data_IF_288484742000
#
_entry.id   IF_288484742000
#
_cell.length_a   1.000
_cell.length_b   1.000
_cell.length_c   1.000
_cell.angle_alpha   90.00
_cell.angle_beta   90.00
_cell.angle_gamma   90.00
#
_symmetry.space_group_name_H-M   'P 1'
#
loop_
_entity.id
_entity.type
_entity.pdbx_description
1 polymer ?
#
# COMPACT_ATOMS: atom_id res chain seq x y z
N UNK A 1 -20.19 -11.60 -13.44
CA UNK A 1 -20.26 -10.42 -12.22
C UNK A 1 -20.95 -10.12 -11.51
N UNK A 2 -21.47 -10.12 -10.31
CA UNK A 2 -22.54 -10.02 -9.52
C UNK A 2 -22.96 -8.18 -9.91
N UNK A 3 -24.04 -7.76 -10.01
CA UNK A 3 -24.51 -6.04 -10.68
C UNK A 3 -24.43 -5.38 -9.37
N UNK A 4 -24.47 -5.82 -7.96
CA UNK A 4 -24.54 -5.37 -7.16
C UNK A 4 -22.91 -4.53 -6.49
N UNK A 5 -21.98 -5.24 -7.60
CA UNK A 5 -20.46 -4.54 -7.01
C UNK A 5 -20.44 -3.61 -8.54
N UNK A 6 -21.26 -3.22 -9.33
CA UNK A 6 -20.73 -2.59 -10.78
C UNK A 6 -20.59 -0.94 -10.29
N UNK A 7 -20.93 -0.53 -9.24
CA UNK A 7 -20.86 0.85 -8.70
C UNK A 7 -19.61 1.02 -7.94
N UNK A 8 -18.81 -0.30 -7.26
CA UNK A 8 -17.98 -0.21 -5.99
C UNK A 8 -17.11 -0.08 -6.89
N UNK A 9 -16.29 -0.15 -8.41
CA UNK A 9 -15.65 -0.50 -8.67
C UNK A 9 -14.35 -1.78 -7.99
N UNK A 10 -14.99 -2.60 -7.16
CA UNK A 10 -14.53 -3.79 -6.77
C UNK A 10 -15.08 -4.95 -6.87
N UNK A 11 -14.62 -6.13 -7.20
CA UNK A 11 -15.47 -7.11 -7.64
C UNK A 11 -15.27 -8.50 -6.77
N UNK A 12 -15.66 -9.49 -7.04
CA UNK A 12 -15.32 -10.92 -6.72
C UNK A 12 -14.41 -11.89 -8.18
N UNK A 13 -12.68 -12.11 -7.79
CA UNK A 13 -12.32 -12.58 -9.17
C UNK A 13 -12.05 -13.93 -9.10
N UNK A 14 -11.81 -14.34 -10.62
CA UNK A 14 -11.45 -15.67 -10.65
C UNK A 14 -10.21 -16.02 -10.09
N UNK A 15 -10.05 -16.40 -8.67
CA UNK A 15 -8.61 -16.60 -8.08
C UNK A 15 -7.73 -18.34 -8.30
N UNK A 16 -6.71 -17.93 -8.75
CA UNK A 16 -5.81 -19.16 -9.19
C UNK A 16 -4.98 -19.56 -7.48
N UNK A 17 -5.87 -20.74 -7.04
CA UNK A 17 -4.88 -21.02 -5.76
C UNK A 17 -3.89 -22.49 -6.03
N UNK A 18 -2.96 -22.43 -5.55
CA UNK A 18 -1.88 -23.54 -6.05
C UNK A 18 -2.83 -25.33 -5.46
N UNK A 19 -2.74 -25.85 -6.44
CA UNK A 19 -3.25 -27.42 -6.18
C UNK A 19 -1.92 -28.29 -5.52
N UNK A 20 -2.37 -28.85 -4.01
CA UNK A 20 -1.37 -29.78 -3.91
C UNK A 20 -0.27 -29.51 -3.76
N UNK A 21 0.07 -28.09 -3.32
CA UNK A 21 1.87 -27.82 -3.20
C UNK A 21 1.62 -27.38 -1.52
N UNK A 22 2.99 -27.68 -1.07
CA UNK A 22 3.76 -27.37 -0.07
C UNK A 22 3.38 -25.46 0.20
N UNK A 23 2.34 -25.48 1.11
CA UNK A 23 1.90 -23.86 0.90
C UNK A 23 3.44 -23.34 2.23
N UNK A 24 3.80 -24.23 3.00
CA UNK A 24 5.54 -23.62 3.32
C UNK A 24 6.42 -22.98 2.30
N UNK A 25 6.38 -23.62 1.35
CA UNK A 25 7.17 -23.60 0.19
C UNK A 25 7.04 -22.59 -0.98
N UNK A 26 5.24 -22.52 -0.93
CA UNK A 26 5.02 -21.76 -2.15
C UNK A 26 4.59 -20.49 -1.91
N UNK A 27 4.10 -20.18 -0.77
CA UNK A 27 3.97 -18.56 -0.16
C UNK A 27 5.03 -18.27 0.28
N UNK A 28 5.51 -16.80 -0.23
CA UNK A 28 7.06 -16.08 -0.37
C UNK A 28 6.44 -15.00 0.00
N UNK A 29 6.96 -13.72 0.91
CA UNK A 29 7.00 -12.01 1.38
C UNK A 29 6.65 -11.66 0.07
N UNK A 30 5.69 -10.47 -0.28
CA UNK A 30 6.10 -9.32 -1.40
C UNK A 30 7.12 -9.16 -1.77
N UNK A 31 7.70 -8.80 -3.18
CA UNK A 31 8.67 -8.76 -3.88
C UNK A 31 8.89 -7.59 -3.63
N UNK A 32 9.08 -6.39 -2.73
CA UNK A 32 9.39 -5.43 -2.52
C UNK A 32 9.72 -5.24 -0.86
N UNK A 33 9.75 -6.33 -0.58
CA UNK A 33 10.22 -6.38 1.17
C UNK A 33 11.40 -6.97 0.97
N UNK A 34 12.35 -6.45 2.30
CA UNK A 34 13.42 -7.27 2.43
C UNK A 34 14.80 -6.70 1.18
N UNK A 35 14.35 -5.67 0.22
CA UNK A 35 15.09 -4.71 -0.06
C UNK A 35 16.66 -4.99 -0.42
N UNK A 36 17.20 -4.46 0.96
CA UNK A 36 18.81 -4.71 1.37
C UNK A 36 18.90 -5.91 2.05
N UNK A 37 18.27 -6.86 2.30
CA UNK A 37 18.69 -7.64 2.89
C UNK A 37 19.19 -9.09 2.13
N UNK A 38 20.16 -9.59 1.39
CA UNK A 38 20.12 -10.41 0.34
C UNK A 38 20.27 -11.65 1.38
N UNK A 39 20.38 -11.91 2.32
CA UNK A 39 20.56 -13.09 3.55
C UNK A 39 18.90 -14.12 3.72
N UNK A 40 18.17 -12.98 3.47
CA UNK A 40 16.76 -13.18 3.77
C UNK A 40 16.07 -14.16 2.50
N UNK A 41 16.81 -13.30 1.25
CA UNK A 41 16.43 -14.09 -0.31
C UNK A 41 17.17 -14.97 -0.35
N UNK A 42 18.38 -15.44 0.36
CA UNK A 42 19.29 -16.78 -0.05
C UNK A 42 18.29 -17.80 0.85
N UNK A 43 18.57 -17.16 2.39
CA UNK A 43 17.24 -18.32 3.14
C UNK A 43 15.81 -18.94 2.23
N UNK A 44 15.21 -17.75 1.94
CA UNK A 44 14.18 -18.27 0.81
C UNK A 44 14.38 -19.40 -0.12
N UNK A 45 15.24 -18.64 -0.93
CA UNK A 45 15.88 -19.64 -1.95
C UNK A 45 15.73 -21.28 -1.48
N UNK A 46 16.63 -21.13 -0.51
CA UNK A 46 17.01 -22.75 0.10
C UNK A 46 16.33 -23.19 0.74
N UNK A 47 14.80 -22.67 1.05
CA UNK A 47 14.23 -23.22 1.69
C UNK A 47 12.99 -23.97 0.66
N UNK A 48 12.72 -23.26 -0.80
CA UNK A 48 11.86 -23.31 -1.33
C UNK A 48 12.55 -24.77 -2.70
N UNK A 49 14.02 -24.37 -2.45
CA UNK A 49 14.45 -25.14 -3.80
C UNK A 49 14.08 -25.61 -4.86
N UNK A 50 13.87 -26.84 -5.29
CA UNK A 50 12.72 -27.12 -6.90
C UNK A 50 11.67 -27.19 -6.28
N UNK A 51 10.91 -27.18 -5.56
CA UNK A 51 9.72 -26.91 -5.48
C UNK A 51 8.80 -25.75 -5.92
N UNK A 52 7.39 -26.39 -6.91
CA UNK A 52 6.57 -24.76 -6.93
C UNK A 52 6.87 -23.85 -6.13
N UNK A 53 6.81 -22.71 -6.51
CA UNK A 53 6.94 -21.45 -5.45
C UNK A 53 6.29 -20.23 -6.04
N UNK A 54 5.55 -19.59 -5.67
CA UNK A 54 5.58 -17.88 -6.07
C UNK A 54 7.11 -17.29 -6.22
N UNK A 55 8.15 -17.58 -5.39
CA UNK A 55 9.55 -16.91 -5.14
C UNK A 55 9.71 -17.40 -7.17
N UNK A 56 9.73 -18.23 -8.10
CA UNK A 56 9.74 -18.45 -9.38
C UNK A 56 8.76 -17.63 -10.13
N UNK A 57 8.03 -17.15 -9.56
CA UNK A 57 6.71 -15.83 -10.31
C UNK A 57 7.51 -14.21 -10.10
N UNK A 58 7.84 -14.12 -9.18
CA UNK A 58 7.96 -12.75 -8.45
C UNK A 58 9.62 -12.35 -9.06
N UNK A 59 9.73 -11.32 -9.28
CA UNK A 59 11.08 -10.42 -9.24
C UNK A 59 11.49 -9.98 -8.45
N UNK A 60 12.30 -10.12 -7.10
CA UNK A 60 12.32 -9.29 -5.84
C UNK A 60 13.37 -7.68 -6.69
N UNK A 61 12.50 -6.87 -5.44
CA UNK A 61 13.05 -5.33 -6.37
C UNK A 61 14.54 -5.27 -5.84
N UNK A 62 15.07 -6.67 -4.68
CA UNK A 62 16.34 -6.16 -4.88
C UNK A 62 17.52 -6.13 -6.45
N UNK A 63 16.37 -7.06 -6.97
CA UNK A 63 17.05 -7.58 -8.18
C UNK A 63 16.86 -6.32 -9.90
N UNK A 64 15.94 -5.81 -9.30
CA UNK A 64 15.28 -4.53 -10.37
C UNK A 64 16.28 -3.98 -10.87
N UNK A 65 17.53 -3.86 -10.49
CA UNK A 65 18.68 -2.91 -11.30
C UNK A 65 19.81 -4.01 -11.53
N UNK A 66 19.61 -5.04 -11.44
CA UNK A 66 20.58 -6.69 -11.75
C UNK A 66 21.35 -6.41 -13.22
N UNK A 67 22.58 -6.27 -13.63
CA UNK A 67 22.73 -6.65 -15.09
C UNK A 67 21.57 -7.59 -16.21
N UNK A 68 21.44 -8.54 -15.62
CA UNK A 68 20.96 -9.71 -16.16
C UNK A 68 19.17 -9.76 -15.68
N UNK A 69 18.67 -8.45 -15.52
CA UNK A 69 17.10 -7.99 -15.14
C UNK A 69 16.05 -8.79 -16.07
N UNK A 70 16.55 -8.75 -17.54
CA UNK A 70 15.70 -9.29 -18.33
C UNK A 70 15.59 -10.66 -18.25
N UNK A 71 16.92 -11.39 -18.48
CA UNK A 71 16.35 -12.87 -17.93
C UNK A 71 15.86 -13.29 -17.18
N UNK A 72 15.82 -12.83 -16.04
CA UNK A 72 14.87 -12.86 -14.89
C UNK A 72 13.24 -12.72 -15.23
N UNK A 73 12.99 -11.62 -16.13
CA UNK A 73 11.58 -11.59 -16.10
C UNK A 73 11.53 -12.33 -17.37
N UNK A 74 12.30 -13.14 -18.22
CA UNK A 74 12.02 -14.04 -19.31
C UNK A 74 11.40 -15.58 -18.54
N UNK A 75 12.77 -15.91 -16.97
CA UNK A 75 12.15 -16.81 -16.82
C UNK A 75 11.00 -17.12 -15.95
N UNK A 76 10.91 -15.97 -15.29
CA UNK A 76 9.59 -15.54 -14.78
C UNK A 76 7.70 -15.57 -15.32
N UNK A 77 8.39 -15.15 -16.71
CA UNK A 77 7.19 -15.52 -17.57
C UNK A 77 6.96 -16.84 -18.21
N UNK A 78 8.03 -17.41 -18.70
CA UNK A 78 8.32 -19.14 -18.25
C UNK A 78 7.82 -20.21 -17.74
N UNK A 79 8.32 -19.83 -16.17
CA UNK A 79 7.31 -20.12 -14.96
C UNK A 79 5.97 -20.17 -15.00
N UNK A 80 5.61 -18.86 -15.04
CA UNK A 80 4.36 -18.84 -15.14
C UNK A 80 3.49 -19.72 -16.24
N UNK A 81 3.91 -19.65 -17.53
CA UNK A 81 3.10 -20.03 -18.69
C UNK A 81 3.49 -22.35 -18.27
N UNK A 82 4.63 -22.19 -17.35
CA UNK A 82 4.42 -23.73 -17.23
C UNK A 82 3.98 -24.07 -16.01
N UNK A 83 3.61 -23.19 -15.20
CA UNK A 83 3.06 -23.47 -14.11
C UNK A 83 1.23 -23.52 -14.47
N UNK A 84 0.73 -22.85 -15.37
CA UNK A 84 -0.43 -22.65 -16.10
C UNK A 84 -0.82 -24.24 -16.67
N UNK A 85 0.49 -24.56 -17.72
CA UNK A 85 0.67 -25.85 -18.57
C UNK A 85 0.38 -26.81 -17.80
N UNK A 86 1.60 -27.36 -16.14
CA UNK A 86 1.38 -28.16 -15.46
C UNK A 86 0.39 -28.64 -14.66
N UNK A 87 -0.65 -27.68 -14.85
CA UNK A 87 -2.04 -27.62 -13.92
C UNK A 87 -1.56 -27.69 -12.31
N UNK A 88 -0.54 -26.60 -12.26
CA UNK A 88 -0.70 -26.19 -10.63
C UNK A 88 -1.19 -24.90 -10.05
N UNK A 89 -2.59 -24.78 -10.59
CA UNK A 89 -3.71 -24.34 -10.27
C UNK A 89 -4.65 -24.89 -10.56
N UNK A 90 -5.59 -24.78 -9.24
CA UNK A 90 -6.84 -24.79 -9.45
C UNK A 90 -7.49 -23.22 -9.27
N UNK A 91 -8.83 -22.90 -9.81
CA UNK A 91 -9.79 -21.84 -10.36
C UNK A 91 -10.63 -21.82 -9.14
N UNK A 92 -10.62 -20.77 -8.25
CA UNK A 92 -12.21 -19.92 -7.99
C UNK A 92 -12.46 -19.32 -8.67
N UNK A 93 -13.70 -19.85 -9.50
CA UNK A 93 -14.39 -18.47 -10.19
C UNK A 93 -15.53 -17.83 -9.54
N UNK A 94 -15.23 -16.38 -9.52
CA UNK A 94 -16.41 -15.49 -8.85
C UNK A 94 -16.28 -15.19 -7.76
N UNK A 95 -14.91 -15.56 -6.87
CA UNK A 95 -14.87 -15.28 -5.68
C UNK A 95 -14.41 -14.68 -5.05
N UNK A 96 -14.96 -14.06 -4.01
CA UNK A 96 -14.35 -13.56 -2.69
C UNK A 96 -13.24 -14.14 -1.72
N UNK A 97 -11.99 -13.47 -1.17
CA UNK A 97 -11.06 -15.01 0.03
C UNK A 97 -11.52 -14.03 1.09
N UNK A 98 -12.02 -14.27 2.11
CA UNK A 98 -11.97 -13.82 3.77
C UNK A 98 -10.65 -13.98 4.19
N UNK A 99 -9.24 -13.89 4.58
CA UNK A 99 -8.38 -14.22 5.39
C UNK A 99 -8.27 -13.27 6.50
N UNK A 100 -7.18 -14.31 7.59
CA UNK A 100 -6.55 -13.61 8.68
C UNK A 100 -5.16 -13.69 8.47
N UNK A 101 -4.34 -12.73 8.76
CA UNK A 101 -2.85 -12.79 8.49
C UNK A 101 -2.41 -12.43 9.93
N UNK A 102 -2.04 -13.47 10.99
CA UNK A 102 -1.40 -13.43 11.88
C UNK A 102 0.35 -12.59 11.67
N UNK A 103 0.82 -11.31 11.88
CA UNK A 103 1.65 -11.26 12.18
C UNK A 103 2.93 -11.39 13.20
N UNK A 104 4.06 -10.88 13.19
CA UNK A 104 5.36 -11.42 13.84
C UNK A 104 5.01 -10.84 15.00
N UNK A 105 4.02 -9.59 15.30
CA UNK A 105 3.84 -9.55 16.92
C UNK A 105 2.93 -10.04 17.35
N UNK A 106 2.44 -11.38 16.72
CA UNK A 106 1.06 -12.05 17.09
C UNK A 106 -0.57 -11.53 17.21
N UNK A 107 -0.42 -10.34 16.36
CA UNK A 107 -1.99 -9.35 15.88
C UNK A 107 -2.24 -10.10 14.29
N UNK A 108 -3.36 -9.80 14.64
CA UNK A 108 -4.24 -10.76 13.35
C UNK A 108 -4.95 -9.72 12.55
N UNK A 109 -4.49 -9.55 11.43
CA UNK A 109 -5.07 -8.44 10.32
C UNK A 109 -6.24 -9.41 9.42
N UNK A 110 -6.95 -9.05 9.59
CA UNK A 110 -8.75 -9.29 8.65
C UNK A 110 -8.49 -8.70 7.40
N UNK A 111 -8.43 -8.85 6.25
CA UNK A 111 -8.73 -8.75 4.91
C UNK A 111 -9.55 -9.27 3.79
N UNK A 112 -9.61 -8.63 2.70
CA UNK A 112 -10.69 -9.55 2.26
C UNK A 112 -9.96 -9.79 0.64
N UNK A 113 -9.97 -10.41 -0.07
CA UNK A 113 -8.96 -10.71 -1.51
C UNK A 113 -10.51 -10.65 -2.52
N UNK A 114 -10.28 -9.69 -3.19
CA UNK A 114 -10.71 -9.73 -4.26
C UNK A 114 -9.89 -8.63 -5.89
N UNK A 115 -10.98 -8.58 -7.06
CA UNK A 115 -10.61 -7.38 -7.89
C UNK A 115 -11.11 -5.93 -7.91
N UNK A 116 -10.09 -5.01 -8.23
CA UNK A 116 -10.55 -3.67 -8.56
C UNK A 116 -10.36 -3.77 -9.95
N UNK A 117 -11.63 -3.09 -10.55
CA UNK A 117 -11.26 -1.96 -12.26
C UNK A 117 -10.49 -0.96 -11.87
N UNK A 118 -9.72 -0.96 -12.95
CA UNK A 118 -8.49 -0.11 -13.30
C UNK A 118 -8.92 0.98 -13.44
N UNK A 119 -10.46 1.53 -14.44
CA UNK A 119 -10.87 2.08 -14.83
C UNK A 119 -11.39 2.76 -13.41
N UNK A 120 -11.69 2.58 -12.29
CA UNK A 120 -12.64 3.29 -10.95
C UNK A 120 -11.22 3.85 -10.12
N UNK A 121 -9.94 3.27 -10.72
CA UNK A 121 -8.73 3.75 -9.77
C UNK A 121 -8.30 4.93 -10.53
N UNK A 122 -7.53 6.42 -10.00
CA UNK A 122 -6.54 7.34 -10.11
C UNK A 122 -5.81 7.39 -9.21
N UNK A 123 -4.32 7.55 -9.68
CA UNK A 123 -3.31 8.18 -8.93
C UNK A 123 -2.96 9.63 -9.10
N UNK A 124 -3.51 9.98 -9.89
CA UNK A 124 -3.48 12.08 -9.95
C UNK A 124 -4.20 12.40 -9.26
N UNK A 125 -3.40 13.63 -8.43
CA UNK A 125 -3.61 14.27 -7.05
C UNK A 125 -4.88 15.19 -7.27
N UNK A 126 -6.04 15.24 -6.76
CA UNK A 126 -7.06 15.64 -6.61
C UNK A 126 -8.21 14.85 -7.63
N UNK A 127 -7.90 14.04 -7.80
CA UNK A 127 -8.89 12.76 -8.54
C UNK A 127 -10.42 12.91 -7.73
N UNK A 128 -11.44 12.91 -8.40
CA UNK A 128 -12.76 12.10 -7.51
C UNK A 128 -12.90 10.53 -8.41
N UNK A 129 -11.87 9.93 -8.28
CA UNK A 129 -12.23 8.38 -8.34
C UNK A 129 -12.37 7.35 -7.03
N UNK A 130 -12.87 6.70 -7.04
CA UNK A 130 -13.89 5.66 -5.86
C UNK A 130 -12.21 4.88 -5.12
N UNK A 131 -10.90 5.00 -6.04
CA UNK A 131 -9.67 4.31 -5.40
C UNK A 131 -8.63 5.44 -5.96
N UNK A 132 -8.35 5.76 -4.95
CA UNK A 132 -7.23 6.57 -4.82
C UNK A 132 -5.69 6.43 -4.43
N UNK A 133 -4.57 7.01 -4.92
CA UNK A 133 -3.31 6.52 -4.32
C UNK A 133 -3.18 7.52 -2.96
N UNK A 134 -2.89 7.31 -2.00
CA UNK A 134 -2.36 8.00 -1.00
C UNK A 134 -1.33 8.82 -0.65
N UNK A 135 -0.52 8.34 -1.53
CA UNK A 135 1.07 8.86 -2.05
C UNK A 135 1.72 9.12 -3.57
N UNK A 136 2.48 10.56 -3.44
CA UNK A 136 2.49 10.86 -4.87
C UNK A 136 3.26 10.13 -5.55
N UNK A 137 2.90 9.49 -6.81
CA UNK A 137 3.23 8.19 -7.65
C UNK A 137 4.24 8.91 -8.34
N UNK A 138 5.59 8.08 -8.20
CA UNK A 138 6.94 8.71 -8.62
C UNK A 138 7.24 7.68 -9.93
N UNK A 139 6.87 8.37 -11.15
CA UNK A 139 6.75 8.07 -12.43
C UNK A 139 7.74 7.35 -13.09
N UNK A 140 8.54 7.21 -12.44
CA UNK A 140 10.38 7.04 -12.69
C UNK A 140 10.06 5.45 -12.25
N UNK A 141 9.42 5.11 -11.18
CA UNK A 141 9.37 3.63 -10.82
C UNK A 141 8.58 2.95 -11.66
N UNK A 142 7.77 3.27 -12.18
CA UNK A 142 6.49 2.52 -13.12
C UNK A 142 7.43 2.46 -14.39
N UNK A 143 8.21 2.23 -14.66
CA UNK A 143 8.98 1.69 -16.51
C UNK A 143 9.64 0.27 -15.92
N UNK A 144 10.00 0.32 -15.08
CA UNK A 144 11.22 -1.24 -14.62
C UNK A 144 10.14 -2.23 -14.11
N UNK A 145 8.99 -1.68 -13.65
CA UNK A 145 7.42 -3.01 -12.94
C UNK A 145 6.76 -3.36 -13.82
N UNK A 146 6.87 -2.09 -15.25
CA UNK A 146 5.70 -2.49 -16.22
C UNK A 146 6.70 -3.53 -17.29
N UNK A 147 7.90 -3.78 -17.17
CA UNK A 147 8.66 -4.60 -17.81
C UNK A 147 8.47 -5.89 -17.45
N UNK A 148 7.88 -5.89 -16.14
CA UNK A 148 7.83 -7.26 -15.65
C UNK A 148 6.59 -7.60 -15.83
N UNK A 149 5.63 -6.63 -15.42
CA UNK A 149 4.31 -7.11 -15.73
C UNK A 149 3.90 -7.40 -17.49
N UNK A 150 4.07 -7.06 -18.40
CA UNK A 150 3.30 -6.51 -19.68
C UNK A 150 3.44 -7.54 -20.34
N UNK A 151 3.93 -8.80 -20.12
CA UNK A 151 4.11 -10.28 -20.31
C UNK A 151 4.18 -11.43 -19.64
N UNK A 152 3.36 -11.00 -18.46
CA UNK A 152 3.23 -11.91 -17.26
C UNK A 152 1.56 -11.92 -17.59
N UNK A 153 1.69 -13.85 -18.03
CA UNK A 153 -0.01 -14.23 -18.51
C UNK A 153 -0.79 -14.24 -17.12
N UNK A 154 -0.79 -14.16 -15.65
CA UNK A 154 -0.76 -14.53 -14.27
C UNK A 154 -0.49 -12.97 -13.49
N UNK A 155 -1.28 -12.71 -12.31
CA UNK A 155 -0.96 -11.55 -11.48
C UNK A 155 -0.51 -12.30 -10.09
N UNK A 156 0.22 -11.62 -9.67
CA UNK A 156 0.31 -11.94 -8.19
C UNK A 156 0.42 -10.45 -7.00
N UNK A 157 -0.44 -10.66 -6.73
CA UNK A 157 -0.98 -8.70 -5.55
C UNK A 157 0.01 -8.96 -4.67
N UNK A 158 0.59 -7.49 -4.37
CA UNK A 158 0.84 -7.44 -3.18
C UNK A 158 -0.04 -5.87 -2.93
N UNK A 159 -1.14 -5.73 -3.43
CA UNK A 159 -1.84 -4.52 -3.51
C UNK A 159 -2.21 -4.10 -1.84
N UNK A 160 -2.65 -3.50 -1.14
CA UNK A 160 -3.35 -3.42 0.09
C UNK A 160 -4.14 -2.13 0.00
N UNK A 161 -5.51 -2.10 -0.06
CA UNK A 161 -6.42 -0.84 0.05
C UNK A 161 -7.26 -1.14 1.68
N UNK A 162 -7.29 0.22 1.97
CA UNK A 162 -8.36 0.86 3.03
C UNK A 162 -9.73 1.06 2.71
N UNK A 163 -10.42 0.74 3.26
CA UNK A 163 -11.91 1.12 3.67
C UNK A 163 -12.00 1.91 4.98
N UNK A 164 -12.71 2.91 5.07
CA UNK A 164 -13.23 3.67 6.27
C UNK A 164 -14.42 3.15 6.64
N UNK A 165 -14.38 2.38 7.46
CA UNK A 165 -15.44 1.78 8.28
C UNK A 165 -15.87 1.42 9.73
N UNK A 166 -15.89 2.74 10.65
CA UNK A 166 -15.60 2.75 12.03
C UNK A 166 -16.68 1.83 12.55
N UNK A 167 -17.88 2.08 11.66
CA UNK A 167 -18.70 0.69 12.66
C UNK A 167 -18.65 -0.51 12.16
N UNK A 168 -17.27 -1.05 11.60
CA UNK A 168 -16.82 -2.43 11.22
C UNK A 168 -18.14 -3.56 10.38
N UNK A 169 -18.54 -2.83 9.54
CA UNK A 169 -19.84 -3.50 8.92
C UNK A 169 -19.43 -4.69 7.62
N UNK A 170 -17.92 -4.25 7.34
CA UNK A 170 -17.63 -5.17 5.85
C UNK A 170 -17.04 -6.07 6.28
N UNK A 171 -15.67 -6.15 6.75
CA UNK A 171 -14.70 -7.28 7.28
C UNK A 171 -15.74 -7.97 8.66
N UNK A 172 -15.55 -7.23 9.01
CA UNK A 172 -15.55 -7.60 10.95
C UNK A 172 -16.59 -8.63 11.43
N UNK A 173 -18.02 -8.52 10.18
CA UNK A 173 -19.13 -9.69 10.30
C UNK A 173 -18.30 -10.91 9.85
N UNK A 174 -17.84 -10.83 9.09
CA UNK A 174 -16.86 -12.22 8.25
C UNK A 174 -16.12 -13.25 9.05
N UNK A 175 -15.71 -12.45 10.23
CA UNK A 175 -14.53 -13.19 11.36
C UNK A 175 -15.44 -13.86 11.96
N UNK A 176 -16.68 -13.17 12.58
CA UNK A 176 -17.77 -14.02 12.85
C UNK A 176 -18.45 -15.36 12.83
N UNK A 177 -18.31 -15.00 11.29
CA UNK A 177 -19.36 -16.30 10.19
C UNK A 177 -17.99 -17.08 9.48
N UNK A 178 -17.05 -16.85 9.96
CA UNK A 178 -15.71 -17.56 8.94
C UNK A 178 -15.79 -19.55 9.26
N UNK A 179 -16.52 -19.88 10.71
CA UNK A 179 -16.85 -21.25 11.11
C UNK A 179 -18.35 -21.71 10.06
N UNK A 180 -18.71 -20.70 9.10
CA UNK A 180 -19.81 -21.56 8.21
C UNK A 180 -19.12 -21.24 6.51
N UNK A 181 -17.95 -20.96 6.40
CA UNK A 181 -17.26 -20.69 5.54
C UNK A 181 -16.54 -21.80 5.25
N UNK A 182 -15.86 -22.61 3.54
CA UNK A 182 -14.84 -23.26 3.49
C UNK A 182 -13.68 -22.82 3.33
N UNK A 183 -12.76 -23.18 4.43
CA UNK A 183 -11.44 -23.26 4.49
C UNK A 183 -10.96 -23.72 3.46
N UNK A 184 -9.90 -22.70 2.56
CA UNK A 184 -8.88 -22.81 1.60
C UNK A 184 -7.73 -23.17 1.69
N UNK A 185 -7.41 -22.58 2.93
CA UNK A 185 -6.10 -22.87 3.52
C UNK A 185 -5.79 -22.69 4.43
N UNK A 186 -4.59 -23.07 5.54
CA UNK A 186 -4.28 -22.53 6.79
C UNK A 186 -2.86 -22.81 7.15
N UNK A 187 -1.74 -22.28 7.33
CA UNK A 187 -0.61 -22.86 7.47
C UNK A 187 0.32 -21.40 7.36
N UNK A 188 1.59 -22.00 8.49
CA UNK A 188 2.27 -21.31 8.49
C UNK A 188 3.51 -20.25 7.50
N UNK A 189 3.56 -18.67 7.48
CA UNK A 189 4.34 -18.53 6.33
C UNK A 189 6.02 -18.93 6.58
N UNK A 190 6.91 -18.80 5.94
CA UNK A 190 8.36 -19.42 5.86
C UNK A 190 8.82 -17.77 6.53
N UNK A 191 10.37 -17.95 7.03
CA UNK A 191 10.91 -16.71 7.33
C UNK A 191 10.35 -16.24 8.61
N UNK A 192 9.37 -16.91 9.46
CA UNK A 192 9.14 -16.79 11.14
C UNK A 192 7.63 -15.41 10.39
N UNK A 193 7.47 -15.87 9.41
CA UNK A 193 6.81 -14.23 8.53
C UNK A 193 4.83 -14.47 9.15
N UNK A 194 4.91 -15.33 10.19
CA UNK A 194 3.69 -15.56 10.68
C UNK A 194 2.68 -16.78 10.29
N UNK A 195 1.57 -16.40 10.58
CA UNK A 195 0.41 -17.42 9.81
C UNK A 195 -0.86 -17.02 9.13
N UNK A 196 -1.28 -17.92 8.38
CA UNK A 196 -2.24 -17.31 7.43
C UNK A 196 -3.46 -18.12 7.22
N UNK A 197 -4.94 -17.56 7.14
CA UNK A 197 -6.00 -18.50 6.75
C UNK A 197 -6.63 -17.63 6.12
N UNK A 198 -7.56 -18.82 4.60
CA UNK A 198 -7.90 -18.09 4.02
C UNK A 198 -9.17 -18.97 3.96
N UNK A 199 -10.73 -18.07 3.65
CA UNK A 199 -11.85 -18.91 3.57
C UNK A 199 -12.65 -18.70 2.27
N UNK A 200 -13.31 -19.28 1.80
CA UNK A 200 -14.45 -18.69 0.40
C UNK A 200 -15.61 -18.19 1.13
N UNK A 201 -16.11 -17.12 0.71
CA UNK A 201 -17.29 -16.34 1.34
C UNK A 201 -18.27 -17.05 0.18
N UNK A 202 -19.36 -17.42 1.30
CA UNK A 202 -20.72 -18.19 0.44
C UNK A 202 -21.66 -17.02 -0.23
N UNK A 203 -22.21 -17.16 -0.72
CA UNK A 203 -23.30 -16.16 -2.13
C UNK A 203 -23.52 -15.03 -1.15
N UNK A 204 -23.74 -15.63 -0.18
CA UNK A 204 -25.28 -14.77 1.06
C UNK A 204 -23.68 -13.53 1.55
N UNK A 205 -22.53 -13.87 2.00
CA UNK A 205 -21.57 -13.07 2.42
C UNK A 205 -21.05 -12.28 1.78
N UNK A 206 -20.97 -12.66 0.25
CA UNK A 206 -20.87 -11.77 -0.95
C UNK A 206 -21.81 -10.53 -1.43
N UNK A 207 -22.78 -11.06 -1.01
CA UNK A 207 -23.73 -10.36 -1.08
C UNK A 207 -23.69 -9.25 0.31
N UNK A 208 -23.83 -9.35 0.98
CA UNK A 208 -23.68 -8.75 2.33
C UNK A 208 -22.23 -7.46 2.29
N UNK A 209 -21.53 -8.38 1.69
CA UNK A 209 -20.18 -7.51 1.32
C UNK A 209 -20.25 -6.23 0.57
N UNK A 210 -21.05 -6.74 -0.70
CA UNK A 210 -21.70 -5.39 -1.97
C UNK A 210 -22.89 -4.63 -0.85
N UNK A 211 -23.31 -4.70 -0.19
CA UNK A 211 -24.45 -3.72 0.48
C UNK A 211 -23.97 -2.95 1.80
N UNK A 212 -23.25 -3.97 2.12
CA UNK A 212 -22.42 -2.98 2.91
C UNK A 212 -21.15 -1.62 2.69
N UNK A 213 -20.28 -2.07 1.17
CA UNK A 213 -19.82 -1.52 0.79
C UNK A 213 -20.43 -0.06 0.08
N UNK A 214 -21.93 -0.40 -0.42
CA UNK A 214 -22.12 0.57 -1.47
C UNK A 214 -22.59 1.77 0.32
N UNK A 215 -23.13 1.17 1.21
CA UNK A 215 -23.66 1.90 2.43
C UNK A 215 -22.53 2.95 3.05
N UNK A 216 -21.06 2.39 2.72
CA UNK A 216 -20.08 3.73 3.27
C UNK A 216 -20.11 4.79 1.89
N UNK A 217 -20.41 4.81 1.57
CA UNK A 217 -20.71 5.56 -0.10
C UNK A 217 -21.18 6.81 -0.16
N UNK A 218 -22.57 6.44 0.84
CA UNK A 218 -23.68 7.10 0.46
C UNK A 218 -23.77 8.62 1.21
N UNK A 219 -24.23 9.59 1.03
CA UNK A 219 -24.35 10.80 0.92
C UNK A 219 -24.37 10.37 2.79
N UNK A 220 -25.09 10.09 3.30
CA UNK A 220 -25.41 10.10 5.06
C UNK A 220 -24.05 9.69 5.67
N UNK A 221 -23.53 8.78 5.06
CA UNK A 221 -22.39 7.97 6.07
C UNK A 221 -21.36 9.18 4.97
N UNK A 222 -20.86 9.88 4.07
CA UNK A 222 -20.16 10.85 3.70
C UNK A 222 -20.41 12.27 4.53
N UNK A 223 -21.23 12.52 4.70
CA UNK A 223 -21.60 13.61 6.06
C UNK A 223 -21.20 13.21 7.17
N UNK A 224 -21.69 11.97 7.64
CA UNK A 224 -21.66 11.60 9.35
C UNK A 224 -19.66 12.00 9.63
N UNK A 225 -19.28 10.82 8.30
CA UNK A 225 -17.46 10.76 8.94
C UNK A 225 -16.68 12.07 8.19
N UNK A 226 -17.00 12.83 7.08
CA UNK A 226 -16.41 13.74 6.66
C UNK A 226 -17.13 14.87 6.71
N UNK A 227 -18.43 15.69 7.20
CA UNK A 227 -19.12 16.77 7.22
C UNK A 227 -19.37 17.31 5.45
N UNK A 228 -19.25 16.17 4.82
CA UNK A 228 -19.20 16.54 3.26
C UNK A 228 -20.82 16.14 2.85
N UNK A 229 -21.00 16.24 1.48
CA UNK A 229 -21.92 16.22 0.51
C UNK A 229 -21.77 16.22 -0.67
N UNK A 230 -22.61 15.17 -1.82
CA UNK A 230 -22.41 15.87 -2.97
C UNK A 230 -21.10 15.66 -3.41
N UNK A 231 -19.81 15.26 -2.92
CA UNK A 231 -18.36 15.27 -3.61
C UNK A 231 -18.43 13.66 -3.84
N UNK A 232 -17.37 13.29 -4.79
CA UNK A 232 -17.27 12.34 -5.13
C UNK A 232 -16.77 11.15 -3.93
N UNK A 233 -16.86 9.80 -3.86
CA UNK A 233 -16.58 9.06 -2.76
C UNK A 233 -15.59 8.82 -3.08
N UNK A 234 -14.62 8.13 -2.04
CA UNK A 234 -13.54 7.63 -1.77
C UNK A 234 -13.85 6.36 -0.97
N UNK A 235 -14.32 5.56 -1.63
CA UNK A 235 -14.50 4.03 -1.05
C UNK A 235 -13.31 3.35 -0.44
N UNK A 236 -12.05 3.71 -1.34
CA UNK A 236 -10.74 2.75 -1.36
C UNK A 236 -9.53 3.79 -1.27
N UNK A 237 -9.12 3.57 -0.34
CA UNK A 237 -7.49 4.69 -0.31
C UNK A 237 -6.46 3.03 -0.68
N UNK A 238 -5.65 3.83 -1.73
CA UNK A 238 -4.33 2.68 -0.84
C UNK A 238 -3.38 2.29 -0.54
N UNK A 239 -3.41 1.71 0.85
CA UNK A 239 -2.33 1.83 1.69
C UNK A 239 -1.01 0.69 1.80
N UNK A 240 -0.62 0.11 0.83
CA UNK A 240 -0.04 -0.23 0.30
C UNK A 240 0.28 -0.99 -0.99
N UNK A 241 1.26 -0.19 -1.83
CA UNK A 241 1.60 -1.20 -3.30
C UNK A 241 0.82 0.38 -4.17
N UNK A 242 1.49 1.53 -3.72
CA UNK A 242 1.16 2.76 -4.76
C UNK A 242 1.70 2.15 -6.23
N UNK A 243 2.66 1.99 -6.07
CA UNK A 243 3.58 2.18 -7.79
C UNK A 243 3.11 0.84 -8.31
N UNK A 244 2.84 -0.48 -7.33
CA UNK A 244 2.38 -1.76 -8.16
C UNK A 244 0.78 -1.33 -8.68
N UNK A 245 0.07 -0.43 -8.29
CA UNK A 245 -1.48 -0.51 -8.46
C UNK A 245 -1.10 0.61 -9.99
N UNK A 246 -0.26 1.57 -9.79
CA UNK A 246 -0.45 2.81 -10.62
C UNK A 246 0.35 1.76 -12.49
N UNK A 247 1.53 1.22 -11.79
CA UNK A 247 1.75 0.16 -12.95
C UNK A 247 0.86 -0.73 -13.64
N UNK A 248 0.14 -1.28 -13.16
CA UNK A 248 -1.02 -2.27 -13.79
C UNK A 248 -2.17 -1.07 -14.08
N UNK A 249 -2.45 0.08 -13.80
CA UNK A 249 -3.13 1.13 -14.91
C UNK A 249 -2.21 1.28 -15.81
N UNK A 250 -0.97 1.55 -15.97
CA UNK A 250 -0.13 1.61 -16.73
C UNK A 250 -0.22 0.69 -18.29
N UNK A 251 -0.07 -0.29 -17.76
CA UNK A 251 -0.21 -0.90 -18.59
C UNK A 251 -1.41 -1.39 -19.37
N UNK A 252 -2.02 -1.27 -18.52
CA UNK A 252 -3.68 -1.61 -18.74
C UNK A 252 -4.56 -0.35 -19.98
N UNK A 253 -3.95 0.68 -19.57
CA UNK A 253 -4.14 1.60 -20.72
C UNK A 253 -2.95 1.65 -21.94
N UNK A 254 -1.67 1.27 -21.50
CA UNK A 254 -1.05 0.64 -22.81
C UNK A 254 -1.53 -0.36 -23.53
N UNK A 255 -2.19 -1.49 -23.08
CA UNK A 255 -3.34 -2.07 -23.64
C UNK A 255 -4.31 -1.80 -24.45
N UNK A 256 -5.04 -0.96 -24.01
CA UNK A 256 -5.95 -0.32 -24.59
C UNK A 256 -5.88 0.66 -26.18
N UNK A 257 -4.41 1.40 -26.24
CA UNK A 257 -4.22 1.74 -27.66
C UNK A 257 -4.97 1.12 -28.70
N UNK A 258 -5.37 1.44 -29.29
CA UNK A 258 -6.11 0.79 -30.88
C UNK A 258 -6.99 -0.29 -30.66
N UNK A 259 -7.72 -0.46 -29.65
CA UNK A 259 -8.87 -1.15 -29.45
C UNK A 259 -10.39 -0.52 -28.87
N UNK A 260 -11.21 -0.96 -29.80
CA UNK A 260 -12.66 -0.58 -29.51
C UNK A 260 -12.57 -0.67 -28.14
N UNK A 261 -13.63 0.10 -27.42
CA UNK A 261 -14.49 -0.02 -26.12
C UNK A 261 -15.05 -1.08 -25.15
N UNK A 262 -15.46 -2.15 -26.56
CA UNK A 262 -15.99 -3.36 -26.45
C UNK A 262 -14.46 -4.36 -26.09
N UNK A 263 -13.44 -3.89 -26.55
CA UNK A 263 -12.40 -4.95 -26.77
C UNK A 263 -11.59 -4.55 -25.54
N UNK A 264 -11.59 -3.04 -25.12
CA UNK A 264 -10.34 -3.00 -23.91
C UNK A 264 -11.33 -3.60 -22.72
N UNK A 265 -12.92 -2.98 -22.74
CA UNK A 265 -13.51 -3.71 -21.75
C UNK A 265 -13.57 -5.02 -21.19
N UNK A 266 -12.87 -5.81 -22.02
CA UNK A 266 -12.69 -7.42 -22.35
C UNK A 266 -11.69 -7.40 -21.71
N UNK A 267 -10.60 -6.54 -21.83
CA UNK A 267 -9.02 -7.18 -21.42
C UNK A 267 -9.07 -7.80 -19.63
N UNK A 268 -8.60 -8.68 -19.41
CA UNK A 268 -8.27 -9.44 -17.93
C UNK A 268 -7.33 -8.06 -17.41
N UNK A 269 -6.51 -7.22 -18.16
CA UNK A 269 -5.62 -6.52 -17.78
C UNK A 269 -6.27 -5.02 -17.33
N UNK A 270 -7.74 -4.96 -17.09
CA UNK A 270 -8.41 -4.13 -17.00
C UNK A 270 -8.51 -4.31 -15.00
N UNK A 271 -8.79 -5.82 -14.81
CA UNK A 271 -8.33 -5.93 -13.25
C UNK A 271 -7.22 -6.00 -12.94
N UNK A 272 -7.45 -5.66 -11.26
CA UNK A 272 -6.07 -5.69 -10.49
C UNK A 272 -6.25 -6.78 -9.66
N UNK A 273 -5.89 -8.12 -8.89
CA UNK A 273 -6.34 -8.49 -7.37
C UNK A 273 -5.97 -7.62 -6.62
N UNK A 274 -6.59 -7.03 -5.16
CA UNK A 274 -5.95 -6.54 -4.23
C UNK A 274 -6.67 -7.35 -2.69
N UNK A 275 -5.71 -6.94 -1.78
CA UNK A 275 -6.18 -7.29 -0.61
C UNK A 275 -7.34 -5.70 0.18
N UNK A 276 -8.40 -5.77 0.64
CA UNK A 276 -8.57 -4.97 1.19
C UNK A 276 -9.15 -5.01 2.68
N UNK A 277 -8.65 -4.16 3.39
CA UNK A 277 -8.52 -4.15 4.99
C UNK A 277 -9.30 -2.81 5.69
N UNK A 278 -9.57 -2.90 6.29
CA UNK A 278 -10.42 -1.97 7.50
C UNK A 278 -9.82 -0.99 7.87
N UNK A 279 -9.34 0.02 7.60
CA UNK A 279 -8.53 0.91 8.48
C UNK A 279 -8.63 1.17 9.84
N UNK A 280 -9.80 0.51 10.50
CA UNK A 280 -10.26 0.83 11.59
C UNK A 280 -9.47 -0.64 12.46
N UNK A 281 -9.05 -1.35 11.77
CA UNK A 281 -8.10 -2.50 12.18
C UNK A 281 -7.32 -3.01 13.13
N UNK A 282 -7.23 -3.46 14.45
CA UNK A 282 -6.46 -3.37 15.42
C UNK A 282 -4.83 -3.87 15.19
N UNK A 283 -4.72 -4.44 13.99
CA UNK A 283 -3.73 -4.66 13.57
C UNK A 283 -3.20 -4.00 12.83
N UNK A 284 -3.35 -2.82 12.30
CA UNK A 284 -2.82 -1.81 11.53
C UNK A 284 -2.35 -0.92 12.30
N UNK A 285 -1.23 -0.27 12.19
CA UNK A 285 -0.87 0.82 12.68
C UNK A 285 0.23 1.77 11.93
N UNK A 286 -0.35 2.81 12.28
CA UNK A 286 0.84 3.98 11.28
C UNK A 286 1.46 4.09 11.78
N UNK A 287 2.62 3.82 11.28
CA UNK A 287 4.50 4.42 12.06
C UNK A 287 4.34 5.62 11.37
N UNK A 288 4.85 6.59 12.42
CA UNK A 288 5.41 8.02 11.14
C UNK A 288 6.87 7.40 10.45
N UNK A 289 6.60 8.23 9.89
CA UNK A 289 7.88 7.95 8.72
C UNK A 289 8.41 9.47 8.72
N UNK A 290 9.62 9.54 9.54
CA UNK A 290 10.68 10.28 9.96
C UNK A 290 11.44 10.63 9.17
N UNK A 291 11.77 12.37 9.31
CA UNK A 291 12.93 12.45 8.07
C UNK A 291 14.31 13.11 8.49
N UNK A 292 15.52 12.22 8.25
CA UNK A 292 16.69 12.64 8.25
C UNK A 292 17.46 13.48 7.20
N UNK A 293 17.72 14.76 7.14
CA UNK A 293 18.59 15.80 6.63
C UNK A 293 20.06 15.87 6.34
N UNK A 294 20.63 15.02 5.11
CA UNK A 294 22.13 14.76 5.74
C UNK A 294 23.12 16.50 4.66
N UNK A 295 23.87 17.03 5.65
CA UNK A 295 24.71 17.72 4.24
C UNK A 295 23.80 19.28 4.76
N UNK A 296 23.11 19.75 5.81
CA UNK A 296 22.60 21.04 6.15
C UNK A 296 23.43 21.77 7.21
N UNK A 297 23.29 22.85 7.69
CA UNK A 297 23.73 23.29 8.75
C UNK A 297 22.26 23.76 9.39
N UNK A 298 22.79 23.43 10.68
CA UNK A 298 21.18 23.54 11.53
C UNK A 298 20.55 24.90 11.41
N UNK A 299 21.43 26.04 12.11
CA UNK A 299 21.49 27.33 12.31
C UNK A 299 20.68 27.89 11.27
N UNK A 300 21.18 27.31 9.55
CA UNK A 300 21.03 28.34 8.87
C UNK A 300 19.16 27.57 8.44
N UNK A 301 18.73 26.45 8.54
CA UNK A 301 17.98 25.51 8.52
C UNK A 301 16.84 26.43 9.26
N UNK A 302 16.98 26.25 10.65
CA UNK A 302 15.87 27.19 11.56
C UNK A 302 15.50 28.42 11.38
N UNK A 303 16.31 28.98 11.26
CA UNK A 303 16.89 30.88 10.34
C UNK A 303 15.56 30.88 9.37
N UNK A 304 15.91 29.60 7.98
CA UNK A 304 15.15 29.88 6.80
C UNK A 304 14.04 29.85 7.36
N UNK A 305 13.60 28.06 8.56
CA UNK A 305 12.37 27.90 8.57
C UNK A 305 11.73 28.76 9.06
N UNK A 306 12.00 29.89 9.94
CA UNK A 306 10.97 30.60 10.81
C UNK A 306 10.95 31.73 9.72
N UNK A 307 12.02 31.60 8.93
CA UNK A 307 11.44 32.59 7.35
C UNK A 307 10.14 32.58 6.13
N UNK A 308 10.06 30.97 6.22
CA UNK A 308 8.71 30.02 5.59
C UNK A 308 7.54 30.09 6.01
N UNK A 309 7.67 29.99 8.04
CA UNK A 309 6.72 29.71 8.80
C UNK A 309 6.73 30.74 9.95
N UNK A 310 6.80 32.01 9.95
CA UNK A 310 6.98 33.36 10.48
C UNK A 310 6.49 33.11 11.96
N UNK A 311 5.43 32.31 12.64
CA UNK A 311 4.95 32.36 13.68
C UNK A 311 5.89 31.17 14.45
N UNK A 312 6.60 30.54 14.00
CA UNK A 312 7.26 29.43 14.51
C UNK A 312 8.03 29.41 15.76
N UNK A 313 7.81 28.84 16.74
CA UNK A 313 8.41 28.96 17.93
C UNK A 313 9.04 27.26 18.47
N UNK A 314 10.48 27.80 19.32
CA UNK A 314 10.98 26.53 20.14
C UNK A 314 9.92 26.05 21.34
N UNK A 315 10.01 24.92 21.39
CA UNK A 315 8.87 24.29 22.43
C UNK A 315 7.37 23.33 22.14
N UNK A 316 7.19 22.82 22.75
CA UNK A 316 5.28 22.64 22.22
C UNK A 316 4.46 23.54 22.38
N UNK A 317 3.80 23.63 21.63
CA UNK A 317 2.51 24.60 21.62
C UNK A 317 1.47 24.11 20.76
N UNK A 318 0.20 25.05 20.73
CA UNK A 318 -0.63 24.63 19.41
C UNK A 318 -0.11 24.74 18.05
N UNK A 319 -0.92 23.70 17.30
CA UNK A 319 -0.12 23.78 16.16
C UNK A 319 0.44 22.54 15.64
N UNK A 320 1.41 22.44 14.78
CA UNK A 320 1.83 21.43 14.83
C UNK A 320 3.28 21.33 15.35
N UNK A 321 3.87 20.28 16.38
CA UNK A 321 4.51 20.82 16.96
C UNK A 321 5.44 19.32 16.44
N UNK A 322 6.51 19.47 15.70
CA UNK A 322 7.81 18.46 15.68
C UNK A 322 8.99 18.28 16.25
N UNK A 323 9.58 17.56 16.64
CA UNK A 323 10.41 17.01 17.50
C UNK A 323 11.93 17.28 16.62
N UNK A 324 13.07 18.04 16.95
CA UNK A 324 14.61 17.75 15.96
C UNK A 324 15.03 17.74 16.41
N UNK A 325 16.13 16.56 16.26
CA UNK A 325 17.47 16.13 16.84
C UNK A 325 18.53 16.72 15.87
N UNK A 326 19.79 17.35 16.77
CA UNK A 326 21.15 17.25 15.87
C UNK A 326 22.43 17.66 16.79
N UNK A 327 23.40 17.00 16.12
CA UNK A 327 24.71 17.12 17.36
C UNK A 327 24.40 16.14 18.64
N UNK A 328 23.56 15.93 18.90
CA UNK A 328 23.09 15.53 20.14
C UNK A 328 22.43 16.20 20.99
N UNK A 329 21.43 17.21 20.65
CA UNK A 329 20.61 17.75 20.95
C UNK A 329 18.97 17.51 20.49
N UNK A 330 18.16 17.41 21.28
CA UNK A 330 16.74 17.38 21.08
C UNK A 330 16.08 18.01 21.20
N UNK A 331 15.00 18.96 20.52
CA UNK A 331 14.21 20.09 21.03
C UNK A 331 12.93 19.96 20.44
N UNK A 332 12.28 20.94 20.34
CA UNK A 332 10.61 20.97 19.47
C UNK A 332 10.79 22.38 19.28
N UNK A 333 10.34 22.25 17.79
CA UNK A 333 9.40 23.45 17.14
C UNK A 333 8.12 23.34 16.78
N UNK A 334 7.17 24.49 17.18
CA UNK A 334 5.84 24.49 16.84
C UNK A 334 5.36 25.48 15.77
N UNK A 335 4.73 25.11 14.83
CA UNK A 335 4.30 26.08 13.71
C UNK A 335 2.92 26.36 14.10
N UNK A 336 2.19 27.01 14.56
CA UNK A 336 0.92 27.57 15.33
C UNK A 336 0.21 27.71 14.05
N UNK A 337 -0.06 27.99 12.87
CA UNK A 337 -0.51 28.27 11.76
C UNK A 337 0.05 27.53 11.20
N UNK A 338 -0.55 25.95 10.92
CA UNK A 338 -0.24 25.24 9.82
C UNK A 338 -1.33 25.44 8.64
N UNK A 339 -0.32 25.44 7.00
CA UNK A 339 -1.32 26.03 5.91
C UNK A 339 -1.74 24.45 5.57
N UNK A 340 -1.54 23.54 6.33
CA UNK A 340 -1.98 21.77 5.98
C UNK A 340 -2.26 20.86 6.92
N UNK A 341 -3.21 20.29 7.12
CA UNK A 341 -3.75 19.26 8.27
C UNK A 341 -2.71 18.75 9.17
N UNK A 342 -1.39 18.20 8.68
CA UNK A 342 -0.59 17.42 8.88
C UNK A 342 1.03 18.19 9.08
N UNK A 343 1.62 17.49 10.10
CA UNK A 343 2.48 17.69 10.58
C UNK A 343 3.97 17.27 9.50
N UNK A 344 3.76 16.59 9.27
CA UNK A 344 4.20 15.63 7.78
C UNK A 344 4.43 17.11 6.61
N UNK A 345 3.21 17.16 6.36
CA UNK A 345 3.20 18.18 5.20
C UNK A 345 3.49 19.56 5.31
N UNK A 346 3.74 20.11 6.62
CA UNK A 346 4.24 21.53 6.83
C UNK A 346 5.99 21.29 6.81
N UNK A 347 6.77 19.88 7.69
CA UNK A 347 7.88 20.42 7.44
C UNK A 347 7.95 19.34 6.39
N UNK A 348 7.62 18.83 5.32
CA UNK A 348 7.84 18.26 3.90
C UNK A 348 7.94 19.20 2.93
N UNK A 349 6.70 20.56 2.90
CA UNK A 349 6.44 21.46 2.34
C UNK A 349 8.17 22.46 2.16
N UNK A 350 8.90 22.69 3.47
CA UNK A 350 9.31 23.24 3.88
C UNK A 350 11.03 22.66 3.39
N UNK A 351 11.06 21.10 3.55
CA UNK A 351 12.12 20.53 3.07
C UNK A 351 12.55 20.58 1.96
N UNK A 352 11.46 20.83 1.18
CA UNK A 352 11.07 20.25 -0.91
C UNK A 352 12.08 21.91 -0.95
N UNK A 353 11.51 23.36 -0.17
CA UNK A 353 12.05 24.43 -0.71
C UNK A 353 13.24 24.76 -0.04
N UNK A 354 13.73 24.51 0.91
CA UNK A 354 15.07 24.22 1.50
C UNK A 354 16.32 23.08 0.78
N UNK A 355 15.96 22.04 0.51
CA UNK A 355 16.66 21.87 -0.71
C UNK A 355 17.22 21.76 -2.05
N UNK A 356 16.18 23.14 -2.44
CA UNK A 356 15.84 22.68 -3.62
C UNK A 356 16.97 24.11 -3.89
N UNK A 357 16.97 25.27 -2.80
CA UNK A 357 17.37 26.08 -3.08
C UNK A 357 19.27 26.36 -2.35
N UNK A 358 19.04 25.23 -1.36
CA UNK A 358 20.87 25.27 -0.62
C UNK A 358 21.26 23.79 -0.43
N UNK A 359 20.91 22.91 -1.50
CA UNK A 359 21.08 21.39 -1.20
C UNK A 359 21.35 20.94 -0.39
N UNK A 360 21.94 19.79 -0.01
CA UNK A 360 21.76 18.49 0.57
C UNK A 360 20.65 17.52 0.36
N UNK A 361 20.73 16.23 1.08
CA UNK A 361 19.72 15.03 0.64
C UNK A 361 18.68 14.83 1.85
N UNK A 362 17.18 14.22 1.90
CA UNK A 362 16.52 13.85 2.73
C UNK A 362 16.22 12.58 2.66
N UNK A 363 16.23 11.96 3.92
CA UNK A 363 16.01 10.41 3.60
C UNK A 363 14.83 10.19 4.73
N UNK A 364 14.16 9.19 4.84
CA UNK A 364 12.76 8.79 5.04
C UNK A 364 12.76 7.55 6.12
N UNK A 365 12.78 7.32 7.62
CA UNK A 365 13.38 6.73 8.51
C UNK A 365 11.89 6.02 9.30
N UNK A 366 12.01 4.90 9.54
CA UNK A 366 11.46 4.03 10.39
C UNK A 366 11.79 3.98 11.79
N UNK A 367 11.28 4.54 12.70
CA UNK A 367 12.24 4.24 14.41
C UNK A 367 12.66 5.34 14.64
N UNK A 368 12.32 5.95 16.19
CA UNK A 368 12.57 7.12 16.47
C UNK A 368 13.84 6.97 17.09
N UNK A 369 14.79 5.87 17.23
CA UNK A 369 16.72 5.70 17.66
C UNK A 369 16.93 5.96 16.36
N UNK A 370 16.73 5.21 15.08
CA UNK A 370 17.81 5.15 14.33
C UNK A 370 17.27 6.76 13.91
N UNK A 371 16.21 7.28 13.49
CA UNK A 371 16.09 8.93 13.68
C UNK A 371 17.48 9.70 14.52
N UNK A 372 17.25 9.57 15.80
CA UNK A 372 17.88 10.10 16.92
C UNK A 372 19.62 10.15 16.81
N UNK A 373 19.95 8.72 16.00
CA UNK A 373 21.48 8.26 15.63
C UNK A 373 21.92 9.22 14.65
N UNK A 374 20.72 9.31 13.89
CA UNK A 374 21.41 9.19 12.63
C UNK A 374 21.34 11.35 12.33
N UNK A 375 20.26 11.78 13.17
CA UNK A 375 20.12 13.04 12.86
C UNK A 375 21.14 14.13 14.21
N UNK A 376 21.80 13.17 15.13
CA UNK A 376 22.64 13.61 15.85
C UNK A 376 24.40 13.35 15.23
N UNK A 377 24.27 12.92 14.13
CA UNK A 377 25.86 13.24 13.32
C UNK A 377 25.70 14.72 12.75
N UNK A 378 27.46 15.13 12.59
CA UNK A 378 27.76 16.31 12.24
C UNK A 378 27.52 16.85 10.72
N UNK A 379 26.66 17.48 10.62
CA UNK A 379 26.10 18.12 9.35
C UNK A 379 24.61 17.36 9.06
N UNK A 380 24.02 16.73 9.96
CA UNK A 380 22.90 16.51 9.94
C UNK A 380 21.39 16.90 10.95
N UNK A 381 20.50 16.55 10.47
CA UNK A 381 19.31 16.71 10.87
C UNK A 381 18.50 15.85 11.40
N UNK A 382 17.75 15.67 12.00
CA UNK A 382 16.70 14.53 12.45
C UNK A 382 15.01 14.92 12.53
N UNK A 383 13.67 14.88 12.66
CA UNK A 383 12.64 15.17 12.57
C UNK A 383 11.84 14.05 12.96
N UNK A 384 11.83 13.90 13.97
CA UNK A 384 10.60 13.25 14.35
C UNK A 384 9.27 13.68 14.46
N UNK A 385 8.21 12.74 13.56
CA UNK A 385 6.88 13.12 13.19
C UNK A 385 5.57 12.46 14.13
N UNK A 386 4.63 13.15 14.74
CA UNK A 386 3.86 12.48 15.45
C UNK A 386 3.18 11.11 14.29
N UNK A 387 2.60 10.61 15.13
CA UNK A 387 1.83 9.18 14.47
C UNK A 387 0.65 9.69 13.81
N UNK A 388 0.29 9.42 12.68
CA UNK A 388 -0.99 10.11 12.17
C UNK A 388 -2.04 9.43 12.79
N UNK A 389 -3.21 9.48 13.21
CA UNK A 389 -4.61 8.96 13.11
C UNK A 389 -5.12 8.27 12.24
N UNK A 390 -5.76 7.36 12.31
CA UNK A 390 -5.99 6.47 11.47
C UNK A 390 -7.19 7.53 10.40
N UNK A 391 -8.31 7.91 11.79
CA UNK A 391 -9.49 8.63 10.80
C UNK A 391 -8.73 9.84 10.19
N UNK A 392 -7.27 10.30 9.73
CA UNK A 392 -7.04 11.19 9.47
C UNK A 392 -6.56 10.91 8.11
N UNK A 393 -6.56 9.39 7.89
CA UNK A 393 -5.88 9.11 6.20
C UNK A 393 -6.89 9.70 5.24
N UNK A 394 -8.04 9.54 5.38
CA UNK A 394 -9.32 9.46 4.64
C UNK A 394 -9.79 10.72 4.52
N UNK A 395 -9.56 11.58 5.41
CA UNK A 395 -10.21 13.25 5.62
C UNK A 395 -9.03 14.19 5.28
N UNK A 396 -7.69 13.82 5.08
CA UNK A 396 -6.56 14.28 4.41
C UNK A 396 -7.02 14.64 2.82
N UNK A 397 -7.14 12.74 2.44
CA UNK A 397 -7.54 12.42 0.98
C UNK A 397 -8.93 13.42 0.38
N UNK A 398 -9.71 13.95 1.24
CA UNK A 398 -10.74 14.58 0.61
C UNK A 398 -10.45 16.07 0.56
N UNK A 399 -9.78 16.75 1.67
CA UNK A 399 -9.18 18.21 1.73
C UNK A 399 -8.13 18.59 1.22
N UNK A 400 -6.77 17.43 1.11
CA UNK A 400 -5.40 17.92 0.50
C UNK A 400 -4.93 16.50 -0.28
N UNK A 401 -5.05 16.20 -1.46
CA UNK A 401 -4.62 15.55 -2.15
C UNK A 401 -3.35 14.71 -2.19
N UNK A 402 -2.66 14.56 -1.33
CA UNK A 402 -1.85 13.39 -1.47
C UNK A 402 -0.95 13.72 0.45
N UNK A 403 -0.50 12.85 0.64
CA UNK A 403 0.15 12.87 1.83
C UNK A 403 1.57 13.09 1.48
N UNK A 404 2.37 13.57 1.61
CA UNK A 404 3.63 14.14 1.32
C UNK A 404 4.24 12.65 1.95
N UNK A 405 4.39 11.75 1.28
CA UNK A 405 5.42 10.27 1.24
C UNK A 405 5.80 9.94 0.46
N UNK A 406 7.04 9.91 0.48
CA UNK A 406 8.36 9.56 0.12
C UNK A 406 9.53 10.74 0.25
#
# INVERSE_FOLDING_TARGET
MNKKFDKLGFYPADILLPKGQDMNKWAVVACDQFTSEPEYWQAVEEKVGDAPSTLRLILPEANLKAPNVDEYIENINNAMKKYLADGVFETLTDSLIYIERQQSDGKIRHGLIGMVDLDAYDFTPGSGALIRATEGTVLDRIPPRAKVRRNAPIELPHVMLLIDDPDKTVIEPLTAASGEMETLYDFDLMQNGGHIRGYKLTDRQVDAVADALEGLTSDEAMQKKYGVSGVAPLLFAVGDGNHSLATAKACYEEQKKGKTPEEYLALPARYALVEVVNNHDDALQFEPIHRVLFGVDHEKFMEEFKKFYPNTHEGKGEGHTIEVCWAGHDDFITVPDPKVQLAVGTLQAFIDEYLKKFGGEVDYIHGDEVTRELGSKEGNMGFLLPAMGKEQLFTVSYTHLTLPTN
#
